data_IF_654111955285
#
_entry.id   IF_654111955285
#
_cell.length_a   1.000
_cell.length_b   1.000
_cell.length_c   1.000
_cell.angle_alpha   90.00
_cell.angle_beta   90.00
_cell.angle_gamma   90.00
#
_symmetry.space_group_name_H-M   'P 1'
#
loop_
_entity.id
_entity.type
_entity.pdbx_description
1 polymer ?
#
# COMPACT_ATOMS: atom_id res chain seq x y z
N UNK A 1 -31.68 -7.04 -0.83
CA UNK A 1 -30.41 -8.03 0.40
C UNK A 1 -29.38 -6.35 0.62
N UNK A 2 -29.39 -7.24 2.19
CA UNK A 2 -28.44 -5.57 2.78
C UNK A 2 -26.99 -5.81 2.13
N UNK A 3 -26.53 -4.90 1.89
CA UNK A 3 -24.86 -4.72 1.41
C UNK A 3 -24.40 -4.07 2.83
N UNK A 4 -23.33 -4.29 2.90
CA UNK A 4 -22.13 -4.44 4.23
C UNK A 4 -20.85 -4.50 3.63
N UNK A 5 -20.65 -2.84 3.94
CA UNK A 5 -19.53 -2.32 3.71
C UNK A 5 -18.17 -3.08 3.96
N UNK A 6 -18.34 -3.83 5.25
CA UNK A 6 -17.26 -4.49 5.45
C UNK A 6 -16.62 -4.13 7.09
N UNK A 7 -15.60 -4.08 8.18
CA UNK A 7 -15.87 -3.51 9.39
C UNK A 7 -15.12 -2.45 8.97
N UNK A 8 -14.74 -1.17 9.33
CA UNK A 8 -14.09 0.14 9.06
C UNK A 8 -12.78 -0.32 9.71
N UNK A 9 -11.30 -0.91 8.59
CA UNK A 9 -10.34 -0.81 8.66
C UNK A 9 -9.75 -1.47 7.92
N UNK A 10 -8.58 -1.85 7.77
CA UNK A 10 -7.57 -2.51 7.16
C UNK A 10 -6.90 -3.57 7.48
N UNK A 11 -7.00 -4.72 6.61
CA UNK A 11 -6.33 -5.69 7.09
C UNK A 11 -5.01 -6.01 6.45
N UNK A 12 -3.51 -6.19 7.49
CA UNK A 12 -2.41 -6.59 7.41
C UNK A 12 -2.37 -8.09 6.77
N UNK A 13 -1.61 -7.90 5.44
CA UNK A 13 -1.05 -8.89 5.05
C UNK A 13 -0.06 -8.87 4.06
N UNK A 14 0.80 -10.11 4.03
CA UNK A 14 1.93 -10.22 2.84
C UNK A 14 1.76 -10.07 1.75
N UNK A 15 1.90 -8.42 1.17
CA UNK A 15 1.05 -8.54 -0.09
C UNK A 15 2.32 -9.14 -1.20
N UNK A 16 3.38 -8.98 -1.16
CA UNK A 16 4.58 -9.46 -1.57
C UNK A 16 4.35 -10.82 -1.75
N UNK A 17 3.69 -11.82 -1.15
CA UNK A 17 3.39 -13.35 -1.31
C UNK A 17 2.44 -13.09 -1.96
N UNK A 18 1.13 -12.74 -2.16
CA UNK A 18 -0.04 -12.70 -2.54
C UNK A 18 0.19 -12.38 -4.16
N UNK A 19 0.99 -11.35 -4.05
CA UNK A 19 1.48 -11.08 -5.77
C UNK A 19 2.46 -12.66 -6.25
N UNK A 20 3.74 -12.98 -6.06
CA UNK A 20 4.49 -13.79 -6.27
C UNK A 20 3.65 -15.17 -6.46
N UNK A 21 2.46 -15.34 -5.64
CA UNK A 21 1.44 -16.47 -5.67
C UNK A 21 0.20 -16.13 -6.86
N UNK A 22 0.12 -14.92 -7.49
CA UNK A 22 -0.76 -14.64 -8.04
C UNK A 22 -2.04 -14.32 -7.53
N UNK A 23 -2.20 -14.23 -6.44
CA UNK A 23 -3.28 -13.88 -5.88
C UNK A 23 -4.18 -12.78 -5.77
N UNK A 24 -3.35 -11.43 -6.51
CA UNK A 24 -3.56 -10.74 -6.36
C UNK A 24 -2.85 -10.06 -7.69
N UNK A 25 -4.17 -8.76 -8.21
CA UNK A 25 -3.71 -8.63 -10.18
C UNK A 25 -3.68 -7.10 -9.61
N UNK A 26 -2.83 -6.38 -9.92
CA UNK A 26 -2.71 -4.99 -9.57
C UNK A 26 -3.37 -4.18 -11.02
N UNK A 27 -4.63 -3.21 -10.70
CA UNK A 27 -5.08 -2.40 -12.02
C UNK A 27 -4.40 -1.31 -12.01
N UNK A 28 -3.61 -0.91 -11.23
CA UNK A 28 -2.87 0.35 -11.62
C UNK A 28 -1.42 0.41 -11.04
N UNK A 29 -0.63 1.22 -11.78
CA UNK A 29 0.82 1.10 -11.29
C UNK A 29 0.26 2.00 -9.66
N UNK A 30 1.19 1.94 -8.71
CA UNK A 30 1.55 2.58 -7.38
C UNK A 30 1.19 4.22 -7.64
N UNK A 31 0.53 4.92 -6.97
CA UNK A 31 0.49 6.10 -6.65
C UNK A 31 0.46 6.79 -5.01
N UNK A 32 1.29 7.79 -5.03
CA UNK A 32 1.39 8.47 -3.97
C UNK A 32 0.20 9.30 -3.62
N UNK A 33 -0.56 8.87 -1.99
CA UNK A 33 -1.35 9.25 -1.91
C UNK A 33 -1.28 10.67 -1.03
N UNK A 34 -0.31 9.96 -0.12
CA UNK A 34 0.48 11.49 0.65
C UNK A 34 2.02 11.72 0.84
N UNK A 35 1.99 12.50 1.66
CA UNK A 35 3.13 12.55 2.29
C UNK A 35 3.76 13.29 3.28
N UNK A 36 4.73 13.05 4.46
CA UNK A 36 4.69 13.78 5.12
C UNK A 36 6.03 14.20 5.99
N UNK A 37 6.03 15.76 5.51
CA UNK A 37 7.92 16.04 6.56
C UNK A 37 7.54 16.24 8.03
N UNK A 38 8.12 15.03 8.27
CA UNK A 38 8.63 14.52 9.51
C UNK A 38 9.34 16.13 10.68
N UNK A 39 10.42 16.52 9.97
CA UNK A 39 10.73 17.71 10.38
C UNK A 39 10.16 19.17 10.11
N UNK A 40 8.65 19.30 9.83
CA UNK A 40 7.99 20.08 9.03
C UNK A 40 6.44 19.45 9.22
N UNK A 41 6.23 19.06 10.19
CA UNK A 41 4.75 18.80 10.20
C UNK A 41 3.39 19.41 9.80
N UNK A 42 2.48 19.33 9.44
CA UNK A 42 1.34 20.05 9.10
C UNK A 42 0.79 20.33 10.22
N UNK A 43 -0.08 21.93 10.24
CA UNK A 43 -0.84 21.96 11.32
C UNK A 43 -1.51 21.02 12.00
N UNK A 44 -1.98 20.56 13.19
CA UNK A 44 -3.06 20.31 13.56
C UNK A 44 -4.25 19.96 12.98
N UNK A 45 -5.02 19.51 12.66
CA UNK A 45 -6.30 19.07 11.83
C UNK A 45 -6.59 19.16 10.53
N UNK A 46 -5.40 19.66 9.87
CA UNK A 46 -5.16 18.98 8.22
C UNK A 46 -4.63 18.03 8.48
N UNK A 47 -5.52 16.92 7.91
CA UNK A 47 -4.95 15.16 7.43
C UNK A 47 -6.08 15.32 6.47
N UNK A 48 -6.64 15.87 5.76
CA UNK A 48 -7.53 15.24 4.87
C UNK A 48 -6.66 15.11 3.79
N UNK A 49 -6.90 14.09 2.77
CA UNK A 49 -5.99 13.70 1.73
C UNK A 49 -7.35 14.52 0.62
N UNK A 50 -6.70 15.04 -0.94
CA UNK A 50 -7.54 15.22 -1.40
C UNK A 50 -8.21 13.72 -2.39
N UNK A 51 -9.14 14.01 -2.71
CA UNK A 51 -9.85 12.93 -3.53
C UNK A 51 -8.44 12.83 -4.89
N UNK A 52 -7.90 11.38 -5.04
CA UNK A 52 -7.11 11.23 -6.24
C UNK A 52 -7.96 10.11 -7.30
N UNK A 53 -7.87 10.87 -8.78
CA UNK A 53 -7.94 9.84 -9.80
C UNK A 53 -6.87 8.70 -9.90
N UNK A 54 -7.21 7.43 -9.74
CA UNK A 54 -6.35 6.51 -9.81
C UNK A 54 -6.68 6.57 -11.28
N UNK A 55 -4.90 6.08 -12.33
CA UNK A 55 -5.30 6.09 -13.22
C UNK A 55 -4.94 4.47 -13.81
N UNK A 56 -6.22 4.03 -14.55
CA UNK A 56 -5.89 2.45 -14.59
C UNK A 56 -5.49 1.67 -15.80
N UNK A 57 -4.21 0.98 -15.49
CA UNK A 57 -3.42 0.45 -16.25
C UNK A 57 -4.31 -0.95 -17.41
N UNK A 58 -4.62 -1.66 -16.42
CA UNK A 58 -5.99 -2.76 -16.75
C UNK A 58 -7.35 -2.65 -16.57
N UNK A 59 -8.00 -3.45 -17.49
CA UNK A 59 -9.58 -3.70 -17.18
C UNK A 59 -9.69 -4.91 -15.85
N UNK A 60 -10.91 -4.95 -15.46
CA UNK A 60 -11.18 -5.41 -13.61
C UNK A 60 -11.85 -4.78 -13.06
N UNK A 61 -12.22 -5.28 -12.31
CA UNK A 61 -12.88 -4.84 -11.15
C UNK A 61 -12.22 -4.77 -9.97
N UNK A 62 -12.25 -3.28 -9.24
CA UNK A 62 -11.44 -3.09 -7.89
C UNK A 62 -11.62 -3.76 -6.87
N UNK A 63 -11.44 -4.70 -6.05
CA UNK A 63 -11.85 -5.23 -5.17
C UNK A 63 -11.58 -4.28 -3.51
N UNK A 64 -10.11 -4.35 -3.53
CA UNK A 64 -9.44 -3.79 -2.75
C UNK A 64 -8.37 -2.23 -3.09
N UNK A 65 -8.13 -2.10 -2.00
CA UNK A 65 -6.85 -0.36 -2.16
C UNK A 65 -5.75 -1.04 -1.32
N UNK A 66 -4.59 -1.71 -1.69
CA UNK A 66 -3.22 -1.59 -1.75
C UNK A 66 -2.45 -0.74 -1.34
N UNK A 67 -2.06 -0.43 0.34
CA UNK A 67 -1.29 0.64 0.84
C UNK A 67 0.04 0.22 1.43
N UNK A 68 0.75 1.01 1.32
CA UNK A 68 2.51 0.88 2.10
C UNK A 68 2.80 2.33 2.03
N UNK A 69 4.25 2.14 3.19
CA UNK A 69 4.71 3.26 2.80
C UNK A 69 5.95 3.18 2.67
N UNK A 70 6.61 4.69 2.51
CA UNK A 70 8.25 4.68 2.37
C UNK A 70 8.54 5.98 3.60
N UNK A 71 9.90 5.62 4.13
CA UNK A 71 10.23 6.76 5.07
C UNK A 71 11.97 6.88 4.59
N UNK A 72 12.30 7.85 4.28
CA UNK A 72 13.46 8.57 4.14
C UNK A 72 13.89 9.35 5.81
N UNK A 73 14.89 8.20 6.13
CA UNK A 73 15.09 8.07 7.34
C UNK A 73 16.52 9.40 6.81
N UNK A 74 17.35 9.66 5.60
CA UNK A 74 18.44 10.67 5.45
C UNK A 74 18.12 11.02 4.06
N UNK A 75 18.68 12.09 3.37
CA UNK A 75 18.07 13.16 2.56
C UNK A 75 19.14 12.33 1.25
N UNK A 76 20.02 11.44 1.53
CA UNK A 76 20.88 10.96 0.59
C UNK A 76 20.91 9.38 0.59
N UNK A 77 20.08 8.45 1.55
CA UNK A 77 20.22 7.44 1.34
C UNK A 77 18.55 6.74 0.93
N UNK A 78 18.71 5.89 0.22
CA UNK A 78 17.40 4.71 -0.32
C UNK A 78 16.41 5.18 0.92
N UNK A 79 14.76 5.15 0.44
CA UNK A 79 14.35 5.25 1.22
C UNK A 79 13.97 3.93 1.66
N UNK A 80 13.58 3.26 3.09
CA UNK A 80 13.19 2.33 3.66
C UNK A 80 11.70 2.07 3.12
N UNK A 81 10.90 0.70 2.77
CA UNK A 81 10.21 0.63 1.70
C UNK A 81 9.49 -0.47 2.43
N UNK A 82 8.72 -0.51 2.83
CA UNK A 82 7.41 -1.90 2.75
C UNK A 82 6.85 -2.22 1.28
N UNK A 83 7.36 -1.74 0.36
CA UNK A 83 7.06 -1.86 -0.93
C UNK A 83 6.95 -3.43 -1.52
N UNK A 84 5.58 -3.69 -1.82
CA UNK A 84 5.67 -5.49 -2.02
C UNK A 84 5.92 -5.56 -3.33
N UNK A 85 6.10 -4.61 -4.26
CA UNK A 85 6.84 -5.28 -5.70
C UNK A 85 8.65 -5.54 -4.94
N UNK A 86 9.02 -4.71 -4.29
CA UNK A 86 10.10 -5.03 -4.37
C UNK A 86 10.06 -6.28 -3.41
N UNK A 87 9.64 -6.32 -2.57
CA UNK A 87 9.53 -7.90 -2.23
C UNK A 87 9.14 -9.04 -3.00
N UNK A 88 8.22 -8.85 -3.68
CA UNK A 88 7.76 -9.60 -4.95
C UNK A 88 8.98 -10.24 -5.85
N UNK A 89 10.01 -9.03 -5.82
CA UNK A 89 10.83 -9.53 -7.19
C UNK A 89 12.41 -9.68 -6.38
N UNK A 90 12.01 -9.73 -4.77
CA UNK A 90 13.76 -9.95 -4.14
C UNK A 90 14.24 -11.87 -4.37
N UNK A 91 14.96 -12.38 -4.09
CA UNK A 91 15.70 -13.69 -4.19
C UNK A 91 15.37 -13.87 -3.04
N UNK A 92 14.79 -15.33 -3.19
CA UNK A 92 14.26 -16.05 -1.82
C UNK A 92 15.32 -16.35 -0.88
N UNK A 93 15.34 -15.70 0.51
CA UNK A 93 16.17 -16.49 1.24
C UNK A 93 17.71 -16.28 1.17
N UNK A 94 17.92 -15.14 0.47
CA UNK A 94 19.67 -15.20 0.67
C UNK A 94 20.17 -14.00 1.18
N UNK A 95 19.55 -12.65 0.13
CA UNK A 95 19.77 -11.28 0.62
C UNK A 95 18.77 -10.84 1.28
N UNK A 96 18.92 -10.45 2.89
CA UNK A 96 17.82 -10.36 3.58
C UNK A 96 17.83 -8.91 3.64
N UNK A 97 16.70 -8.74 3.08
CA UNK A 97 16.27 -7.45 3.12
C UNK A 97 15.20 -7.78 4.36
N UNK A 98 15.51 -7.46 5.86
CA UNK A 98 15.55 -8.15 7.13
C UNK A 98 13.48 -8.63 7.17
N UNK A 99 13.23 -9.19 6.85
CA UNK A 99 11.85 -9.32 6.93
C UNK A 99 11.35 -8.94 8.05
N UNK A 100 10.56 -7.89 7.98
CA UNK A 100 9.86 -6.74 9.27
C UNK A 100 8.72 -7.48 9.38
N UNK A 101 8.75 -8.43 10.23
CA UNK A 101 7.49 -8.64 10.46
C UNK A 101 6.21 -7.97 11.03
N UNK A 102 7.36 -7.48 11.80
CA UNK A 102 6.14 -5.70 12.44
C UNK A 102 5.51 -4.86 11.49
N UNK A 103 6.20 -4.35 10.73
CA UNK A 103 5.95 -3.92 9.29
C UNK A 103 5.04 -4.37 7.80
N UNK A 104 3.61 -4.56 7.62
CA UNK A 104 3.04 -5.27 6.58
C UNK A 104 2.30 -4.11 6.06
N UNK A 105 2.19 -4.52 4.89
CA UNK A 105 1.13 -4.02 4.31
C UNK A 105 -0.36 -3.95 4.42
N UNK A 106 -1.18 -2.91 4.30
CA UNK A 106 -2.66 -3.02 4.47
C UNK A 106 -3.32 -3.26 3.44
N UNK A 107 -4.36 -3.58 3.31
CA UNK A 107 -5.58 -4.03 2.00
C UNK A 107 -6.55 -3.37 2.89
N UNK A 108 -7.44 -2.44 2.09
CA UNK A 108 -8.71 -1.82 2.40
C UNK A 108 -9.30 -2.21 1.72
N UNK A 109 -10.47 -2.72 1.82
CA UNK A 109 -11.84 -3.33 1.21
C UNK A 109 -12.73 -2.10 0.33
N UNK A 110 -13.48 -2.17 -1.08
CA UNK A 110 -13.85 -1.00 -1.53
C UNK A 110 -15.05 -1.51 -1.56
N UNK A 111 -16.53 -0.44 -1.03
CA UNK A 111 -17.40 -0.63 -1.23
C UNK A 111 -17.75 -0.51 -2.76
N UNK A 112 -18.96 -1.75 -2.86
CA UNK A 112 -19.39 -1.58 -4.18
C UNK A 112 -19.97 -0.26 -4.55
N UNK A 113 -19.83 0.41 -5.68
CA UNK A 113 -20.54 1.70 -5.95
C UNK A 113 -21.39 1.44 -6.97
N UNK A 114 -22.79 1.09 -6.46
CA UNK A 114 -24.12 0.62 -7.52
C UNK A 114 -23.95 1.96 -8.22
#
# INVERSE_FOLDING_TARGET
VSTCAGAPGYLELQAAQMLRQRHMIPLSEPQRLCEFDLFHPPPPGEHALPAQRLPRTRRGRADALLAWFEACMHPTLPPLTTSPWRWAGAPSEGEMEPRRSHWQQAAFLLEEAH
#
